data_IF_047783771584
#
_entry.id   IF_047783771584
#
_cell.length_a   1.000
_cell.length_b   1.000
_cell.length_c   1.000
_cell.angle_alpha   90.00
_cell.angle_beta   90.00
_cell.angle_gamma   90.00
#
_symmetry.space_group_name_H-M   'P 1'
#
loop_
_entity.id
_entity.type
_entity.pdbx_description
1 polymer ?
#
# COMPACT_ATOMS: atom_id res chain seq x y z
N UNK A 1 12.94 19.96 -23.37
CA UNK A 1 13.17 18.84 -22.52
C UNK A 1 13.02 18.03 -23.15
N UNK A 2 14.07 16.41 -22.94
CA UNK A 2 13.58 15.21 -23.94
C UNK A 2 12.46 14.20 -23.61
N UNK A 3 11.67 13.65 -24.51
CA UNK A 3 10.26 13.19 -24.13
C UNK A 3 10.33 12.02 -23.40
N UNK A 4 11.75 11.74 -23.17
CA UNK A 4 11.86 10.49 -22.15
C UNK A 4 12.04 11.42 -20.62
N UNK A 5 12.01 12.32 -20.43
CA UNK A 5 11.45 12.79 -18.96
C UNK A 5 10.24 13.17 -18.43
N UNK A 6 9.31 13.43 -19.81
CA UNK A 6 7.78 13.44 -19.76
C UNK A 6 7.17 12.31 -19.06
N UNK A 7 7.53 10.91 -19.40
CA UNK A 7 7.30 9.30 -19.38
C UNK A 7 7.29 9.50 -17.64
N UNK A 8 8.89 9.43 -17.28
CA UNK A 8 9.01 9.15 -16.01
C UNK A 8 8.61 9.74 -14.85
N UNK A 9 7.73 10.79 -15.03
CA UNK A 9 7.25 11.64 -13.74
C UNK A 9 6.18 11.41 -13.21
N UNK A 10 4.79 9.93 -13.56
CA UNK A 10 3.68 9.90 -12.41
C UNK A 10 3.87 8.69 -12.50
N UNK A 11 4.83 8.18 -11.24
CA UNK A 11 4.44 6.53 -10.76
C UNK A 11 3.85 6.65 -10.39
N UNK A 12 2.50 6.41 -10.71
CA UNK A 12 0.96 5.94 -10.12
C UNK A 12 1.11 4.67 -9.29
N UNK A 13 0.50 4.97 -8.24
CA UNK A 13 0.19 3.76 -7.17
C UNK A 13 -1.37 3.75 -6.69
N UNK A 14 -2.02 2.53 -6.45
CA UNK A 14 -3.02 2.56 -6.48
C UNK A 14 -3.33 1.98 -5.09
N UNK A 15 -4.42 2.26 -3.87
CA UNK A 15 -4.33 1.58 -2.76
C UNK A 15 -5.86 1.37 -2.48
N UNK A 16 -6.51 -0.05 -2.97
CA UNK A 16 -7.79 -0.44 -2.60
C UNK A 16 -8.04 -0.66 -1.44
N UNK A 17 -8.90 -0.52 -0.82
CA UNK A 17 -9.60 0.00 0.70
C UNK A 17 -10.76 -1.23 0.18
N UNK A 18 -10.71 -1.98 1.11
CA UNK A 18 -12.50 -3.19 1.27
C UNK A 18 -12.04 -3.63 2.37
N UNK A 19 -13.87 -3.74 3.47
CA UNK A 19 -13.75 -4.52 4.43
C UNK A 19 -12.88 -6.10 4.00
N UNK A 20 -13.01 -6.81 2.88
CA UNK A 20 -12.30 -7.77 2.99
C UNK A 20 -11.65 -8.51 1.83
N UNK A 21 -11.10 -9.08 1.16
CA UNK A 21 -10.24 -10.07 0.51
C UNK A 21 -10.15 -11.23 0.01
N UNK A 22 -11.10 -11.95 -0.29
CA UNK A 22 -11.65 -13.08 0.03
C UNK A 22 -10.91 -13.90 -0.57
N UNK A 23 -10.05 -13.47 -2.22
CA UNK A 23 -9.48 -14.61 -2.87
C UNK A 23 -7.79 -14.15 -3.02
N UNK A 24 -7.39 -14.99 -3.68
CA UNK A 24 -6.38 -14.16 -4.29
C UNK A 24 -6.19 -13.90 -4.91
N UNK A 25 -5.75 -12.19 -5.01
CA UNK A 25 -5.27 -11.04 -5.96
C UNK A 25 -3.77 -11.30 -6.54
N UNK A 26 -2.85 -11.95 -6.15
CA UNK A 26 -1.56 -11.50 -7.04
C UNK A 26 -1.39 -11.98 -8.48
N UNK A 27 -2.37 -12.65 -9.37
CA UNK A 27 -2.07 -12.36 -10.67
C UNK A 27 -2.65 -11.42 -11.01
N UNK A 28 -4.19 -10.70 -10.50
CA UNK A 28 -4.78 -9.45 -10.71
C UNK A 28 -3.33 -8.02 -10.29
N UNK A 29 -3.24 -8.23 -9.32
CA UNK A 29 -1.94 -7.07 -8.81
C UNK A 29 -1.30 -7.47 -9.76
N UNK A 30 -0.41 -8.53 -10.44
CA UNK A 30 0.83 -8.65 -11.35
C UNK A 30 0.18 -8.09 -12.99
N UNK A 31 -1.01 -8.29 -13.09
CA UNK A 31 -1.51 -8.12 -14.51
C UNK A 31 -1.79 -6.50 -14.65
N UNK A 32 -2.26 -5.90 -13.75
CA UNK A 32 -2.26 -4.36 -13.50
C UNK A 32 -0.84 -3.64 -13.56
N UNK A 33 0.46 -4.05 -12.57
CA UNK A 33 2.03 -3.70 -12.17
C UNK A 33 2.61 -3.80 -14.12
N UNK A 34 1.92 -5.33 -14.41
CA UNK A 34 3.11 -5.31 -15.77
C UNK A 34 2.57 -4.66 -16.65
N UNK A 35 1.15 -4.75 -17.20
CA UNK A 35 0.26 -4.41 -18.23
C UNK A 35 0.29 -3.15 -18.19
N UNK A 36 0.14 -2.20 -17.43
CA UNK A 36 0.38 -0.61 -17.18
C UNK A 36 1.19 -0.06 -16.65
N UNK A 37 0.98 1.57 -16.37
CA UNK A 37 1.91 2.42 -16.28
C UNK A 37 1.70 2.38 -14.87
N UNK A 38 1.05 1.89 -13.71
CA UNK A 38 0.73 1.54 -12.85
C UNK A 38 2.03 0.49 -11.92
N UNK A 39 2.80 1.37 -10.70
CA UNK A 39 3.45 0.83 -10.67
C UNK A 39 3.52 0.21 -9.63
N UNK A 40 2.61 0.67 -8.60
CA UNK A 40 1.98 -0.22 -7.35
C UNK A 40 0.58 -0.45 -7.41
N UNK A 41 0.17 -1.62 -7.07
CA UNK A 41 -0.71 -1.70 -6.35
C UNK A 41 -1.01 -2.58 -4.97
N UNK A 42 -1.83 -1.88 -3.69
CA UNK A 42 -1.78 -2.33 -2.87
C UNK A 42 -3.46 -2.09 -2.16
N UNK A 43 -3.80 -3.55 -2.05
CA UNK A 43 -5.05 -4.10 -1.03
C UNK A 43 -4.83 -4.00 0.29
N UNK A 44 -5.46 -2.97 1.06
CA UNK A 44 -5.65 -2.76 2.56
C UNK A 44 -7.01 -2.75 3.26
N UNK A 45 -7.36 -3.40 3.78
CA UNK A 45 -8.29 -3.72 5.08
C UNK A 45 -8.74 -2.49 5.20
N UNK A 46 -9.97 -2.24 5.72
CA UNK A 46 -10.55 -1.06 5.98
C UNK A 46 -10.32 -1.35 7.55
N UNK A 47 -10.12 -2.33 8.60
CA UNK A 47 -9.43 -2.43 9.45
C UNK A 47 -8.26 -2.16 9.67
N UNK A 48 -7.50 -2.48 8.70
CA UNK A 48 -5.99 -2.09 8.87
C UNK A 48 -5.78 -0.93 8.45
N UNK A 49 -6.48 -0.42 8.43
CA UNK A 49 -6.63 1.40 7.96
C UNK A 49 -6.78 2.03 9.18
N UNK A 50 -7.39 1.47 10.08
CA UNK A 50 -8.00 1.89 11.59
C UNK A 50 -6.65 1.86 11.93
N UNK A 51 -6.18 0.84 12.37
CA UNK A 51 -4.96 0.63 13.23
C UNK A 51 -3.55 1.35 12.55
N UNK A 52 -3.32 1.61 11.24
CA UNK A 52 -2.38 2.64 11.15
C UNK A 52 -3.28 3.52 11.52
N UNK A 53 -4.22 4.58 11.06
CA UNK A 53 -4.46 5.52 11.44
C UNK A 53 -4.29 5.80 13.16
N UNK A 54 -4.36 4.92 13.63
CA UNK A 54 -4.38 4.62 15.20
C UNK A 54 -3.03 5.13 15.54
N UNK A 55 -1.99 4.20 15.25
CA UNK A 55 -0.57 4.02 15.07
C UNK A 55 0.20 5.30 14.76
N UNK A 56 0.06 6.03 13.73
CA UNK A 56 0.26 7.34 12.78
C UNK A 56 0.32 8.51 14.48
N UNK A 57 -0.96 8.49 14.97
CA UNK A 57 -1.52 9.39 15.35
C UNK A 57 -0.80 9.22 16.74
N UNK A 58 -0.87 8.05 17.46
CA UNK A 58 -0.45 7.87 18.62
C UNK A 58 1.61 7.94 19.39
N UNK A 59 1.84 7.59 18.10
CA UNK A 59 3.42 7.71 17.49
C UNK A 59 3.91 8.45 16.36
N UNK A 60 3.04 9.38 16.37
CA UNK A 60 3.35 10.57 15.27
C UNK A 60 4.18 10.38 14.17
N UNK A 61 3.36 9.37 13.49
CA UNK A 61 4.38 8.76 12.51
C UNK A 61 4.38 9.74 11.41
N UNK A 62 5.29 9.81 10.54
CA UNK A 62 5.51 10.33 9.10
C UNK A 62 4.95 9.83 8.35
N UNK A 63 4.27 10.47 7.01
CA UNK A 63 3.48 9.98 6.12
C UNK A 63 4.48 9.31 5.19
N UNK A 64 5.91 9.51 5.08
CA UNK A 64 6.87 8.77 4.50
C UNK A 64 6.94 7.14 5.22
N UNK A 65 7.16 7.45 6.30
CA UNK A 65 7.05 6.12 7.03
C UNK A 65 6.19 4.67 7.10
N UNK A 66 4.13 5.47 6.86
CA UNK A 66 3.66 4.96 6.98
C UNK A 66 4.05 4.35 5.41
N UNK A 67 4.19 4.98 4.37
CA UNK A 67 3.99 4.94 3.03
C UNK A 67 5.01 3.72 2.36
N UNK A 68 6.23 3.75 3.23
CA UNK A 68 7.41 2.42 3.34
C UNK A 68 6.69 1.03 3.60
N UNK A 69 6.29 1.47 5.56
CA UNK A 69 5.88 -0.08 5.49
C UNK A 69 4.94 0.06 4.64
N UNK A 70 3.60 0.42 4.18
CA UNK A 70 3.04 0.17 3.04
C UNK A 70 3.26 -0.77 1.59
N UNK A 71 4.64 -0.62 1.42
CA UNK A 71 4.83 -0.96 0.28
C UNK A 71 5.91 -2.38 0.37
N UNK A 72 6.28 -2.18 1.63
CA UNK A 72 7.21 -3.85 2.37
C UNK A 72 6.38 -4.60 2.83
N UNK A 73 4.88 -4.56 3.03
CA UNK A 73 4.14 -5.19 3.27
C UNK A 73 3.88 -6.14 1.73
N UNK A 74 3.58 -7.59 1.69
CA UNK A 74 2.96 -8.35 0.73
C UNK A 74 1.47 -8.09 0.97
N UNK A 75 0.48 -8.10 -0.38
CA UNK A 75 -0.79 -8.13 -0.08
C UNK A 75 -2.17 -9.31 0.58
N UNK A 76 -2.83 -9.35 0.46
CA UNK A 76 -3.64 -7.83 1.12
C UNK A 76 -3.01 -7.47 2.86
N UNK A 77 -2.90 -6.66 2.63
CA UNK A 77 -2.28 -5.50 4.38
C UNK A 77 -3.63 -5.69 4.85
N UNK A 78 -3.18 -6.93 5.83
CA UNK A 78 -4.49 -6.98 7.10
C UNK A 78 -4.51 -6.42 8.47
N UNK A 79 -5.40 -5.85 9.17
CA UNK A 79 -4.92 -5.35 10.81
C UNK A 79 -3.70 -6.23 11.46
N UNK A 80 -3.44 -7.29 11.17
CA UNK A 80 -2.84 -7.72 12.11
C UNK A 80 -1.14 -7.75 11.41
N UNK A 81 -0.97 -7.90 10.07
CA UNK A 81 0.14 -7.26 9.52
C UNK A 81 0.56 -5.81 10.26
N UNK A 82 -0.45 -5.04 9.95
CA UNK A 82 -0.43 -3.52 10.73
C UNK A 82 0.10 -3.58 12.43
N UNK A 83 -0.81 -4.16 13.12
CA UNK A 83 -0.32 -4.55 14.36
C UNK A 83 0.98 -4.87 14.70
N UNK A 84 1.43 -6.38 14.12
CA UNK A 84 2.42 -6.93 14.46
C UNK A 84 4.01 -6.37 13.68
N UNK A 85 3.68 -4.75 13.04
CA UNK A 85 4.63 -3.91 12.68
C UNK A 85 5.30 -2.70 13.85
N UNK A 86 3.77 -2.34 13.85
CA UNK A 86 3.54 -1.32 15.00
C UNK A 86 3.79 -1.44 16.50
N UNK A 87 3.10 -2.57 17.02
CA UNK A 87 2.56 -2.76 18.67
C UNK A 87 3.75 -2.78 19.17
N UNK A 88 4.81 -3.52 18.78
CA UNK A 88 6.48 -3.16 19.45
C UNK A 88 6.95 -2.17 19.30
N UNK A 89 6.70 -1.01 19.18
CA UNK A 89 7.45 0.15 19.08
C UNK A 89 6.48 1.28 20.24
#
# INVERSE_FOLDING_TARGET
MSKALRIGYNKIGFIIVSNDFRDNFDDFVNSITWDTDIKRFILLTSEALLYLLSFKTKNRLSLGTVIESLISFGNPITAKKIIDKFDDV
#
